data_IF_781567330509
#
_entry.id   IF_781567330509
#
_cell.length_a   1.000
_cell.length_b   1.000
_cell.length_c   1.000
_cell.angle_alpha   90.00
_cell.angle_beta   90.00
_cell.angle_gamma   90.00
#
_symmetry.space_group_name_H-M   'P 1'
#
loop_
_entity.id
_entity.type
_entity.pdbx_description
1 polymer ?
#
# COMPACT_ATOMS: atom_id res chain seq x y z
N UNK A 1 29.58 9.26 -21.24
CA UNK A 1 28.47 10.24 -21.50
C UNK A 1 27.02 10.18 -21.97
N UNK A 2 25.60 9.50 -21.47
CA UNK A 2 24.43 9.55 -22.18
C UNK A 2 23.55 10.35 -22.73
N UNK A 3 22.89 10.90 -23.39
CA UNK A 3 21.35 11.58 -23.34
C UNK A 3 20.78 11.13 -23.85
N UNK A 4 19.08 11.12 -22.90
CA UNK A 4 17.81 11.03 -23.43
C UNK A 4 17.58 12.36 -24.29
N UNK A 5 16.65 12.09 -25.13
CA UNK A 5 16.62 13.38 -25.95
C UNK A 5 15.06 13.32 -26.97
N UNK A 6 14.47 14.26 -26.97
CA UNK A 6 12.74 14.50 -27.74
C UNK A 6 12.27 13.98 -27.56
N UNK A 7 11.82 13.53 -26.50
CA UNK A 7 10.98 13.14 -25.48
C UNK A 7 9.49 14.32 -24.58
N UNK A 8 9.07 14.27 -23.81
CA UNK A 8 8.69 15.78 -23.07
C UNK A 8 8.92 15.17 -21.87
N UNK A 9 9.86 15.85 -21.07
CA UNK A 9 10.56 15.43 -19.85
C UNK A 9 9.57 16.09 -18.71
N UNK A 10 8.99 15.52 -17.58
CA UNK A 10 8.34 15.78 -16.29
C UNK A 10 9.45 15.14 -15.66
N UNK A 11 9.85 16.71 -14.82
CA UNK A 11 10.95 16.19 -13.47
C UNK A 11 10.73 15.71 -12.47
N UNK A 12 9.28 15.68 -11.89
CA UNK A 12 8.93 14.71 -10.89
C UNK A 12 8.70 15.87 -9.74
N UNK A 13 8.69 17.08 -10.06
CA UNK A 13 8.79 18.28 -9.18
C UNK A 13 7.42 18.93 -8.70
N UNK A 14 6.02 18.23 -9.66
CA UNK A 14 4.61 18.31 -9.16
C UNK A 14 4.83 20.19 -10.43
N UNK A 15 5.27 20.38 -11.19
CA UNK A 15 5.17 21.94 -11.61
C UNK A 15 6.03 21.49 -13.29
N UNK A 16 6.92 20.74 -13.30
CA UNK A 16 7.74 21.22 -14.74
C UNK A 16 7.98 20.06 -15.81
N UNK A 17 7.36 20.81 -16.74
CA UNK A 17 7.08 19.80 -17.84
C UNK A 17 7.84 20.44 -18.98
N UNK A 18 8.86 19.84 -19.71
CA UNK A 18 9.82 20.38 -21.29
C UNK A 18 9.63 19.50 -21.82
N UNK A 19 8.85 20.02 -23.25
CA UNK A 19 8.66 19.32 -24.41
C UNK A 19 9.66 19.52 -25.15
N UNK A 20 10.24 18.27 -26.04
CA UNK A 20 11.21 18.09 -26.91
C UNK A 20 12.47 18.36 -26.18
N UNK A 21 12.99 17.74 -24.79
CA UNK A 21 13.54 17.80 -23.90
C UNK A 21 15.16 17.15 -23.98
N UNK A 22 16.22 17.45 -23.59
CA UNK A 22 16.96 16.38 -23.34
C UNK A 22 17.27 16.07 -21.63
N UNK A 23 18.07 15.21 -21.60
CA UNK A 23 18.50 15.12 -20.01
C UNK A 23 19.89 13.55 -20.26
N UNK A 24 20.83 14.56 -19.62
CA UNK A 24 21.94 13.62 -19.92
C UNK A 24 22.64 13.38 -18.86
N UNK A 25 23.23 12.31 -18.60
CA UNK A 25 23.96 11.61 -17.05
C UNK A 25 25.14 11.13 -17.89
N UNK A 26 25.58 10.89 -16.18
CA UNK A 26 27.01 10.59 -16.57
C UNK A 26 27.49 9.61 -15.00
N UNK A 27 27.66 8.50 -15.24
CA UNK A 27 27.58 7.59 -14.47
C UNK A 27 26.04 7.65 -14.07
N UNK A 28 25.61 7.56 -12.51
CA UNK A 28 24.82 7.54 -11.85
C UNK A 28 24.00 9.08 -11.31
N UNK A 29 24.41 10.08 -12.46
CA UNK A 29 23.90 11.18 -11.47
C UNK A 29 23.35 11.70 -13.49
N UNK A 30 22.25 12.76 -13.01
CA UNK A 30 21.81 13.49 -14.36
C UNK A 30 22.79 14.74 -14.12
N UNK A 31 23.39 15.32 -15.07
CA UNK A 31 23.95 16.46 -14.95
C UNK A 31 23.87 17.73 -15.47
N UNK A 32 22.73 17.57 -16.47
CA UNK A 32 22.49 18.57 -16.85
C UNK A 32 21.10 17.77 -18.07
N UNK A 33 19.82 19.19 -18.10
CA UNK A 33 18.65 18.43 -18.66
C UNK A 33 17.67 20.27 -19.14
N UNK A 34 16.83 19.99 -20.47
CA UNK A 34 16.76 21.48 -21.30
C UNK A 34 15.90 21.54 -21.99
N UNK A 35 15.48 22.45 -22.58
CA UNK A 35 14.79 21.89 -24.29
C UNK A 35 15.96 22.36 -25.39
N UNK A 36 15.35 21.32 -26.39
CA UNK A 36 15.87 21.56 -27.65
C UNK A 36 16.81 20.76 -27.79
N UNK A 37 17.69 21.37 -29.01
CA UNK A 37 19.28 19.99 -28.78
C UNK A 37 20.08 20.26 -27.52
N UNK A 38 20.54 18.28 -27.10
CA UNK A 38 21.70 18.83 -26.18
C UNK A 38 22.83 19.68 -26.52
N UNK A 39 23.62 20.46 -25.84
CA UNK A 39 24.41 21.54 -26.29
C UNK A 39 26.05 20.45 -26.23
N UNK A 40 26.10 19.02 -26.36
CA UNK A 40 26.92 18.51 -26.09
C UNK A 40 26.88 16.89 -26.80
N UNK A 41 28.01 17.03 -28.45
CA UNK A 41 27.60 15.56 -28.34
C UNK A 41 27.83 14.66 -27.54
N UNK A 42 26.94 13.46 -27.07
CA UNK A 42 27.32 12.62 -26.02
C UNK A 42 27.25 11.02 -27.47
N UNK A 43 28.02 10.02 -26.92
CA UNK A 43 28.67 8.56 -27.49
C UNK A 43 27.19 7.84 -27.62
N UNK A 44 26.42 7.68 -26.74
CA UNK A 44 25.56 7.12 -26.40
C UNK A 44 24.36 8.02 -26.50
N UNK A 45 23.07 7.94 -27.25
CA UNK A 45 21.88 8.53 -27.50
C UNK A 45 20.51 7.61 -27.46
N UNK A 46 19.72 7.91 -26.24
CA UNK A 46 18.32 7.29 -26.38
C UNK A 46 17.38 8.09 -27.13
N UNK A 47 16.62 7.69 -28.25
CA UNK A 47 16.01 8.35 -28.69
C UNK A 47 14.15 8.30 -28.23
N UNK A 48 14.10 9.53 -27.21
CA UNK A 48 12.57 9.57 -26.58
C UNK A 48 11.61 10.52 -27.12
N UNK A 49 11.57 10.36 -28.94
CA UNK A 49 10.63 11.37 -29.04
C UNK A 49 8.99 10.51 -29.15
N UNK A 50 8.32 11.30 -28.92
CA UNK A 50 6.80 10.27 -28.80
C UNK A 50 7.00 9.77 -27.41
N UNK A 51 8.11 9.86 -26.44
CA UNK A 51 7.41 9.29 -25.03
C UNK A 51 7.87 10.38 -24.05
N UNK A 52 7.15 9.92 -22.64
CA UNK A 52 7.14 10.65 -21.79
C UNK A 52 8.59 10.34 -21.28
N UNK A 53 9.67 11.35 -20.67
CA UNK A 53 10.64 10.63 -19.68
C UNK A 53 10.65 11.23 -18.27
N UNK A 54 10.35 10.31 -17.69
CA UNK A 54 10.36 10.52 -16.16
C UNK A 54 11.09 10.18 -15.29
N UNK A 55 10.91 10.75 -13.65
CA UNK A 55 11.77 10.00 -12.54
C UNK A 55 11.27 8.12 -12.47
N UNK A 56 12.34 7.35 -12.41
CA UNK A 56 11.62 6.03 -12.01
C UNK A 56 10.35 6.15 -11.10
N UNK A 57 9.15 5.09 -10.81
CA UNK A 57 8.24 5.63 -10.27
C UNK A 57 9.21 4.64 -8.80
N UNK A 58 8.46 5.50 -7.43
CA UNK A 58 8.51 4.65 -6.28
C UNK A 58 7.35 4.59 -5.55
N UNK A 59 7.40 2.70 -5.30
CA UNK A 59 6.58 2.15 -4.77
C UNK A 59 6.99 2.20 -3.32
N UNK A 60 5.40 3.00 -2.78
CA UNK A 60 6.20 3.31 -1.01
C UNK A 60 5.87 2.60 -0.08
N UNK A 61 4.87 1.56 -0.81
CA UNK A 61 3.97 0.46 -0.31
C UNK A 61 3.46 -0.66 -0.94
N UNK A 62 3.99 -1.82 -0.69
CA UNK A 62 4.25 -3.52 -1.11
C UNK A 62 4.35 -4.47 -0.52
N UNK A 63 4.51 -5.43 -0.24
CA UNK A 63 4.16 -6.30 0.05
C UNK A 63 5.13 -7.50 -0.48
N UNK A 64 5.75 -8.77 -0.48
CA UNK A 64 5.65 -9.86 -0.78
C UNK A 64 7.15 -9.66 -2.01
N UNK A 65 8.34 -8.79 -1.01
CA UNK A 65 9.27 -8.34 -1.96
C UNK A 65 10.73 -8.82 -1.31
N UNK A 66 10.59 -9.30 -0.21
CA UNK A 66 11.67 -9.43 0.67
C UNK A 66 12.00 -11.38 0.97
N UNK A 67 12.69 -11.74 1.83
CA UNK A 67 12.79 -13.19 1.93
C UNK A 67 11.91 -13.38 3.64
N UNK A 68 11.68 -12.14 3.98
CA UNK A 68 10.89 -12.37 5.11
C UNK A 68 9.53 -12.52 5.67
N UNK A 69 8.52 -12.81 6.54
CA UNK A 69 7.38 -12.61 6.75
C UNK A 69 6.48 -12.22 5.91
N UNK A 70 5.23 -12.96 5.53
CA UNK A 70 4.62 -11.44 4.44
C UNK A 70 3.38 -11.03 5.81
N UNK A 71 3.49 -9.85 5.16
CA UNK A 71 1.96 -9.23 5.90
C UNK A 71 2.42 -8.72 7.11
N UNK A 72 1.81 -7.62 7.62
CA UNK A 72 1.96 -7.61 9.16
C UNK A 72 1.45 -8.65 9.74
N UNK A 73 0.42 -9.81 9.45
CA UNK A 73 -0.02 -11.11 9.96
C UNK A 73 1.54 -12.05 10.34
N UNK A 74 2.42 -11.84 9.33
CA UNK A 74 3.60 -12.41 9.99
C UNK A 74 3.40 -13.93 9.29
N UNK A 75 2.59 -13.94 8.39
CA UNK A 75 2.95 -15.16 7.49
C UNK A 75 3.80 -15.38 6.55
N UNK A 76 3.81 -17.33 6.54
CA UNK A 76 4.95 -17.37 5.76
C UNK A 76 5.99 -17.22 4.78
N UNK A 77 6.93 -16.68 4.42
CA UNK A 77 7.81 -15.96 3.55
C UNK A 77 7.07 -16.86 2.03
N UNK A 78 7.06 -15.70 0.64
CA UNK A 78 6.96 -16.13 -0.36
C UNK A 78 8.87 -16.84 -0.77
N UNK A 79 8.50 -17.94 -1.73
CA UNK A 79 9.72 -18.45 -2.05
C UNK A 79 10.33 -17.39 -2.72
N UNK A 80 11.76 -17.84 -3.01
CA UNK A 80 12.70 -17.16 -3.61
C UNK A 80 12.59 -16.64 -5.22
N UNK A 81 12.16 -17.51 -5.92
CA UNK A 81 11.32 -17.46 -7.48
C UNK A 81 10.28 -16.37 -7.43
N UNK A 82 8.85 -16.52 -6.71
CA UNK A 82 8.37 -15.90 -6.52
C UNK A 82 8.67 -14.28 -6.44
N UNK A 83 9.47 -14.13 -5.26
CA UNK A 83 10.06 -12.64 -4.97
C UNK A 83 10.69 -12.15 -5.76
N UNK A 84 11.70 -12.93 -6.61
CA UNK A 84 12.63 -12.50 -8.19
C UNK A 84 11.21 -12.30 -8.87
N UNK A 85 10.34 -13.26 -8.79
CA UNK A 85 9.75 -12.64 -10.45
C UNK A 85 8.55 -11.24 -10.08
N UNK A 86 8.62 -11.03 -8.50
CA UNK A 86 7.96 -10.13 -8.33
C UNK A 86 8.91 -8.93 -8.53
N UNK A 87 9.68 -8.48 -8.40
CA UNK A 87 11.30 -7.77 -9.00
C UNK A 87 11.17 -7.33 -10.31
N UNK A 88 11.04 -8.42 -11.40
CA UNK A 88 10.81 -8.28 -12.72
C UNK A 88 9.66 -7.88 -13.18
N UNK A 89 8.38 -8.00 -12.60
CA UNK A 89 7.32 -7.16 -13.20
C UNK A 89 7.02 -5.69 -12.46
N UNK A 90 7.91 -5.22 -11.14
CA UNK A 90 7.95 -4.23 -11.01
C UNK A 90 9.05 -3.64 -12.14
N UNK A 91 10.05 -3.86 -12.27
CA UNK A 91 10.97 -3.34 -13.43
C UNK A 91 10.05 -2.63 -14.73
N UNK A 92 9.34 -3.91 -15.00
CA UNK A 92 8.30 -3.84 -16.10
C UNK A 92 7.84 -2.76 -16.18
N UNK A 93 7.54 -1.95 -14.96
CA UNK A 93 6.54 -1.41 -14.69
C UNK A 93 6.86 0.24 -14.16
N UNK A 94 8.22 0.14 -14.40
CA UNK A 94 8.62 1.06 -14.44
C UNK A 94 9.33 1.48 -13.38
N UNK A 95 8.88 1.01 -12.24
CA UNK A 95 9.34 1.16 -10.72
C UNK A 95 10.63 0.44 -10.66
N UNK A 96 11.12 1.49 -9.88
CA UNK A 96 13.04 1.36 -9.76
C UNK A 96 13.06 1.61 -8.16
N UNK A 97 12.05 1.75 -6.89
CA UNK A 97 12.67 1.91 -5.88
C UNK A 97 11.02 1.43 -5.16
N UNK A 98 11.42 0.41 -4.30
CA UNK A 98 10.38 -0.22 -3.11
C UNK A 98 10.47 -0.17 -2.33
N UNK A 99 9.47 0.06 -1.06
CA UNK A 99 9.58 0.24 -0.05
C UNK A 99 8.59 -1.33 1.09
N UNK A 100 9.38 -2.15 1.11
CA UNK A 100 8.88 -3.12 1.53
C UNK A 100 8.26 -2.75 2.84
N UNK A 101 7.03 -3.03 3.13
CA UNK A 101 5.84 -2.55 4.70
C UNK A 101 5.77 -4.03 5.09
N UNK A 102 5.88 -5.34 4.52
CA UNK A 102 5.60 -6.06 5.58
C UNK A 102 5.91 -6.29 6.88
N UNK A 103 6.70 -5.42 7.57
CA UNK A 103 7.49 -4.82 8.63
C UNK A 103 7.65 -5.71 9.97
N UNK A 104 7.98 -7.11 9.78
CA UNK A 104 8.88 -8.09 10.87
C UNK A 104 10.19 -8.75 9.47
N UNK A 105 10.02 -8.50 8.67
CA UNK A 105 11.51 -8.73 7.78
C UNK A 105 12.91 -8.27 8.38
N UNK A 106 13.78 -8.99 8.93
CA UNK A 106 15.00 -8.74 9.19
C UNK A 106 16.02 -8.03 8.06
N UNK A 107 17.19 -7.31 8.75
CA UNK A 107 17.93 -6.31 7.32
C UNK A 107 19.05 -7.71 6.91
N UNK A 108 18.74 -8.49 7.44
CA UNK A 108 20.00 -10.20 6.20
C UNK A 108 18.51 -10.21 5.75
N UNK A 109 17.06 -10.14 5.81
CA UNK A 109 16.48 -11.26 4.43
C UNK A 109 16.43 -9.96 3.39
N UNK A 110 16.34 -8.55 4.08
CA UNK A 110 16.13 -7.65 3.50
C UNK A 110 17.55 -7.09 2.37
N UNK A 111 18.53 -7.64 2.75
CA UNK A 111 19.96 -7.44 2.01
C UNK A 111 20.04 -8.64 0.98
N UNK A 112 19.34 -9.92 1.17
CA UNK A 112 19.09 -10.97 0.56
C UNK A 112 18.38 -10.69 -0.71
N UNK A 113 17.21 -10.06 -0.35
CA UNK A 113 16.57 -9.36 -1.51
C UNK A 113 17.25 -8.58 -2.60
N UNK A 114 17.81 -7.85 -1.76
CA UNK A 114 18.54 -6.80 -2.48
C UNK A 114 19.86 -6.97 -3.97
N UNK A 115 20.10 -8.45 -3.01
CA UNK A 115 21.27 -9.14 -4.09
C UNK A 115 20.60 -9.67 -5.36
N UNK A 116 19.02 -9.75 -5.52
CA UNK A 116 18.36 -10.48 -6.54
C UNK A 116 17.84 -9.64 -7.34
N UNK A 117 17.88 -8.22 -7.63
CA UNK A 117 17.58 -7.67 -8.26
C UNK A 117 18.21 -5.61 -8.35
N UNK A 118 18.28 -5.33 -9.39
CA UNK A 118 18.75 -3.98 -9.70
C UNK A 118 17.80 -3.00 -8.95
N UNK A 119 16.43 -2.85 -8.17
CA UNK A 119 15.43 -2.33 -7.54
C UNK A 119 16.15 -1.72 -6.16
N UNK A 120 16.16 -0.59 -5.89
CA UNK A 120 16.72 -0.07 -4.56
C UNK A 120 15.48 -0.53 -3.55
N UNK A 121 15.31 -1.25 -2.86
CA UNK A 121 14.66 -2.00 -1.66
C UNK A 121 15.15 -1.44 -0.24
N UNK A 122 13.79 -0.53 -0.18
CA UNK A 122 14.24 0.01 1.62
C UNK A 122 12.83 -0.71 2.24
N UNK A 123 13.06 -0.86 3.57
CA UNK A 123 12.25 -1.74 4.24
C UNK A 123 11.56 -0.52 5.37
N UNK A 124 10.39 -0.92 6.00
CA UNK A 124 10.17 -0.66 7.06
C UNK A 124 10.13 -1.42 8.33
N UNK A 125 9.54 -1.14 9.65
CA UNK A 125 9.58 -2.03 10.95
C UNK A 125 8.11 -2.19 11.75
N UNK A 126 7.90 -3.60 12.27
CA UNK A 126 6.74 -3.72 12.70
C UNK A 126 6.80 -3.97 13.83
N UNK A 127 8.21 -3.98 14.59
CA UNK A 127 9.12 -4.77 15.68
C UNK A 127 8.36 -4.39 16.84
N UNK A 128 7.38 -4.22 17.40
CA UNK A 128 6.84 -3.47 18.71
C UNK A 128 6.12 -4.98 19.49
N UNK A 129 5.73 -4.55 20.39
CA UNK A 129 5.23 -6.02 21.02
C UNK A 129 3.86 -5.87 20.94
N UNK A 130 2.56 -4.88 20.87
CA UNK A 130 1.73 -5.24 20.21
C UNK A 130 1.20 -5.64 18.81
N UNK A 131 2.67 -5.12 17.56
CA UNK A 131 1.93 -5.49 16.43
C UNK A 131 2.31 -7.05 16.03
N UNK A 132 3.86 -7.92 17.40
CA UNK A 132 3.71 -9.54 17.40
C UNK A 132 2.29 -9.83 18.54
N UNK A 133 1.98 -9.82 19.06
CA UNK A 133 0.90 -9.71 19.82
C UNK A 133 -0.77 -9.75 18.39
N UNK A 134 -0.30 -8.62 17.33
CA UNK A 134 -1.43 -9.25 16.77
C UNK A 134 -1.61 -9.75 15.65
N UNK A 135 0.10 -10.06 14.90
CA UNK A 135 0.22 -11.01 14.17
C UNK A 135 0.00 -12.66 14.74
N UNK A 136 0.36 -12.86 15.86
CA UNK A 136 0.32 -13.93 16.24
C UNK A 136 -1.43 -14.08 16.77
N UNK A 137 -2.33 -12.96 16.68
CA UNK A 137 -3.51 -13.99 16.77
C UNK A 137 -4.10 -13.75 15.78
N UNK A 138 -3.62 -13.28 14.52
CA UNK A 138 -4.29 -14.10 13.17
C UNK A 138 -3.23 -14.90 12.38
N UNK A 139 -2.21 -15.04 12.59
CA UNK A 139 -1.14 -16.23 11.56
C UNK A 139 -0.08 -16.36 12.42
N UNK A 140 1.01 -15.53 12.43
CA UNK A 140 2.24 -15.49 12.85
C UNK A 140 3.19 -16.64 12.96
N UNK A 141 2.75 -17.71 11.32
CA UNK A 141 3.34 -19.02 10.84
C UNK A 141 4.52 -18.36 10.27
N UNK A 142 5.18 -17.26 9.80
CA UNK A 142 5.94 -16.95 8.99
C UNK A 142 7.64 -16.59 10.37
N UNK A 143 6.85 -16.22 11.83
CA UNK A 143 7.48 -15.31 12.36
C UNK A 143 8.87 -16.69 13.01
N UNK A 144 10.14 -16.28 13.66
CA UNK A 144 10.74 -16.86 14.04
C UNK A 144 11.64 -16.20 15.29
N UNK A 145 12.17 -17.45 16.06
CA UNK A 145 13.13 -16.72 17.01
C UNK A 145 13.67 -15.24 17.01
N UNK A 146 14.37 -15.36 15.44
CA UNK A 146 15.34 -13.96 15.08
C UNK A 146 14.10 -12.37 15.17
N UNK A 147 13.11 -12.85 14.34
CA UNK A 147 11.77 -12.19 14.48
C UNK A 147 11.59 -11.31 15.89
N UNK A 148 11.20 -12.40 16.45
CA UNK A 148 10.50 -12.41 18.24
C UNK A 148 11.80 -11.60 19.04
N UNK A 149 12.99 -11.53 18.62
CA UNK A 149 14.28 -10.56 19.47
C UNK A 149 14.65 -10.02 19.04
N UNK A 150 14.19 -9.53 17.92
CA UNK A 150 14.46 -8.45 16.84
C UNK A 150 13.51 -6.78 17.11
N UNK A 151 14.18 -5.25 16.91
CA UNK A 151 13.24 -4.45 17.89
C UNK A 151 13.40 -3.02 16.25
N UNK A 152 12.09 -1.99 16.92
CA UNK A 152 11.92 -0.92 15.74
C UNK A 152 13.80 -0.43 15.85
N UNK A 153 14.18 -0.46 16.96
CA UNK A 153 15.78 0.42 17.30
C UNK A 153 16.36 0.01 16.20
N UNK A 154 17.03 -1.78 16.94
CA UNK A 154 17.63 -1.95 15.99
C UNK A 154 17.59 -1.91 14.09
N UNK A 155 16.14 -2.31 13.48
CA UNK A 155 16.40 -2.03 12.10
C UNK A 155 16.48 -0.92 11.85
N UNK A 156 15.73 0.39 12.47
CA UNK A 156 16.49 1.77 12.18
C UNK A 156 17.33 2.02 12.14
N UNK A 157 18.72 1.45 12.74
CA UNK A 157 20.02 1.32 12.85
C UNK A 157 21.02 1.07 11.70
N UNK A 158 19.97 -0.41 11.58
CA UNK A 158 20.33 -1.14 10.38
C UNK A 158 19.95 -0.80 8.89
N UNK A 159 19.36 0.42 8.91
CA UNK A 159 18.54 0.99 7.54
C UNK A 159 17.56 0.59 7.27
N UNK A 160 16.47 0.43 7.99
CA UNK A 160 14.64 0.66 7.80
C UNK A 160 14.79 2.05 8.12
N UNK A 161 13.64 2.38 7.41
CA UNK A 161 13.09 4.33 7.29
C UNK A 161 12.25 4.58 8.22
N UNK A 162 11.24 3.65 8.40
CA UNK A 162 9.82 3.63 8.74
C UNK A 162 9.31 2.60 9.65
N UNK A 163 8.45 2.97 10.30
CA UNK A 163 7.49 2.04 11.16
C UNK A 163 6.25 1.78 10.22
N UNK A 164 5.65 0.89 10.20
CA UNK A 164 4.85 0.09 9.42
C UNK A 164 4.51 -1.16 8.54
N UNK A 165 3.75 -1.37 7.53
CA UNK A 165 2.84 -1.22 8.23
C UNK A 165 1.87 -1.51 8.71
N UNK A 166 1.06 -0.88 9.56
CA UNK A 166 0.67 -1.37 11.29
C UNK A 166 -1.22 -1.37 10.60
N UNK A 167 -1.51 -2.95 10.94
CA UNK A 167 -2.92 -2.79 11.33
C UNK A 167 -3.45 -3.41 9.36
N UNK A 168 -2.53 -3.78 8.42
CA UNK A 168 -2.44 -4.46 7.55
C UNK A 168 -3.48 -5.66 7.67
N UNK A 169 -4.16 -5.94 5.96
CA UNK A 169 -4.34 -6.78 4.98
C UNK A 169 -5.21 -7.97 6.59
N UNK A 170 -5.27 -8.33 7.29
CA UNK A 170 -6.09 -9.52 8.37
C UNK A 170 -6.79 -8.96 9.49
N UNK A 171 -5.99 -7.55 10.15
CA UNK A 171 -6.42 -7.04 11.13
C UNK A 171 -7.79 -6.19 11.64
N UNK A 172 -7.56 -5.38 10.22
CA UNK A 172 -8.62 -4.02 10.19
C UNK A 172 -9.63 -3.85 9.29
N UNK A 173 -9.88 -5.13 8.95
CA UNK A 173 -10.85 -5.10 7.60
C UNK A 173 -10.44 -5.13 6.32
N UNK A 174 -9.25 -5.19 6.26
CA UNK A 174 -8.43 -5.49 5.60
C UNK A 174 -8.72 -6.50 3.85
N UNK A 175 -8.69 -6.48 2.87
CA UNK A 175 -8.33 -7.64 2.09
C UNK A 175 -8.68 -9.52 2.42
N UNK A 176 -7.39 -9.26 3.20
CA UNK A 176 -6.91 -10.86 4.02
C UNK A 176 -8.15 -11.44 4.29
N UNK A 177 -9.32 -10.63 4.84
CA UNK A 177 -10.25 -11.48 5.55
C UNK A 177 -11.60 -11.39 4.72
N UNK A 178 -11.38 -10.89 3.11
CA UNK A 178 -12.20 -11.56 2.24
C UNK A 178 -11.95 -12.41 1.14
N UNK A 179 -11.04 -12.14 1.08
CA UNK A 179 -9.48 -12.95 0.33
C UNK A 179 -9.60 -14.78 1.07
N UNK A 180 -9.09 -14.53 2.00
CA UNK A 180 -8.75 -15.64 2.52
C UNK A 180 -9.61 -16.60 3.59
N UNK A 181 -9.32 -15.82 4.81
CA UNK A 181 -10.14 -16.60 5.90
C UNK A 181 -11.86 -16.99 5.73
N UNK A 182 -12.56 -16.01 5.65
CA UNK A 182 -13.58 -16.08 5.06
C UNK A 182 -14.50 -16.81 4.54
N UNK A 183 -13.57 -17.15 3.25
CA UNK A 183 -14.08 -18.26 2.25
C UNK A 183 -13.51 -19.56 2.22
N UNK A 184 -12.30 -19.05 3.30
CA UNK A 184 -11.80 -20.27 3.60
C UNK A 184 -12.93 -21.62 4.93
N UNK A 185 -13.62 -20.38 5.93
CA UNK A 185 -14.12 -21.19 6.55
C UNK A 185 -15.12 -21.18 6.30
N UNK A 186 -15.86 -20.66 5.37
CA UNK A 186 -17.55 -21.14 4.95
C UNK A 186 -16.87 -22.80 4.03
N UNK A 187 -16.05 -22.85 2.67
CA UNK A 187 -15.72 -23.65 2.47
C UNK A 187 -15.58 -24.86 3.12
N UNK A 188 -15.13 -24.93 4.36
CA UNK A 188 -14.51 -25.74 5.21
C UNK A 188 -15.94 -26.17 5.64
N UNK A 189 -17.29 -25.38 5.74
CA UNK A 189 -18.47 -25.88 6.37
C UNK A 189 -19.01 -26.24 5.76
N UNK A 190 -19.16 -25.74 4.50
CA UNK A 190 -20.72 -25.45 3.17
C UNK A 190 -19.94 -26.50 2.41
N UNK A 191 -18.75 -26.53 1.69
CA UNK A 191 -18.30 -27.01 0.37
C UNK A 191 -18.71 -25.94 -0.57
N UNK A 192 -19.04 -24.53 -0.18
CA UNK A 192 -19.22 -23.76 -0.83
C UNK A 192 -17.86 -22.30 -1.48
N UNK A 193 -17.21 -22.42 -2.46
CA UNK A 193 -16.36 -21.28 -2.86
C UNK A 193 -16.92 -19.67 -2.49
N UNK A 194 -17.08 -18.41 -2.29
CA UNK A 194 -17.16 -17.61 -2.14
C UNK A 194 -15.95 -16.94 -3.05
N UNK A 195 -16.32 -15.90 -3.73
CA UNK A 195 -15.38 -14.53 -4.44
C UNK A 195 -15.45 -13.70 -2.91
N UNK A 196 -14.70 -12.74 -3.23
CA UNK A 196 -14.09 -11.58 -2.07
C UNK A 196 -15.04 -11.00 -2.07
N UNK A 197 -15.99 -10.62 -3.09
CA UNK A 197 -16.75 -9.10 -2.50
C UNK A 197 -17.85 -10.23 -2.34
N UNK A 198 -18.66 -11.55 -2.39
CA UNK A 198 -19.39 -12.26 -1.32
C UNK A 198 -18.84 -12.53 0.15
N UNK A 199 -17.56 -12.45 0.61
CA UNK A 199 -17.37 -12.89 1.63
C UNK A 199 -17.13 -11.25 1.94
N UNK A 200 -16.77 -10.10 1.78
CA UNK A 200 -17.40 -8.86 1.91
C UNK A 200 -18.51 -8.88 2.48
N UNK A 201 -19.47 -8.89 1.27
CA UNK A 201 -20.90 -8.66 1.64
C UNK A 201 -21.85 -8.97 3.07
N UNK A 202 -20.97 -10.74 3.13
CA UNK A 202 -21.64 -11.21 4.47
C UNK A 202 -20.89 -10.38 5.23
N UNK A 203 -19.66 -10.30 5.72
CA UNK A 203 -18.68 -9.58 6.83
C UNK A 203 -19.37 -8.50 6.76
N UNK A 204 -19.74 -7.33 6.10
CA UNK A 204 -20.50 -6.05 5.88
C UNK A 204 -21.54 -6.45 6.70
N UNK A 205 -22.82 -7.49 6.14
CA UNK A 205 -24.34 -7.51 6.95
C UNK A 205 -23.90 -8.23 8.45
N UNK A 206 -22.99 -8.84 8.79
CA UNK A 206 -22.88 -9.25 10.15
C UNK A 206 -22.05 -8.39 10.45
N UNK A 207 -21.19 -7.74 10.56
CA UNK A 207 -20.15 -7.01 11.66
C UNK A 207 -20.46 -5.02 10.81
N UNK A 208 -21.41 -4.74 10.05
CA UNK A 208 -21.39 -3.38 9.42
C UNK A 208 -19.80 -2.95 8.71
N UNK A 209 -19.41 -2.20 8.30
CA UNK A 209 -18.10 -1.57 7.65
C UNK A 209 -17.29 -1.00 8.83
N UNK A 210 -18.33 -0.47 10.16
CA UNK A 210 -16.88 -0.19 10.82
C UNK A 210 -16.70 -1.42 12.15
N UNK A 211 -16.95 -2.55 11.46
CA UNK A 211 -16.62 -3.64 12.04
C UNK A 211 -16.92 -3.91 13.60
N UNK A 212 -18.56 -3.60 13.90
CA UNK A 212 -19.46 -3.50 14.92
C UNK A 212 -20.38 -4.10 15.03
N UNK A 213 -20.33 -5.47 15.90
CA UNK A 213 -22.00 -6.55 16.06
C UNK A 213 -23.03 -5.45 16.56
N UNK A 214 -23.21 -4.62 16.95
CA UNK A 214 -24.05 -3.46 17.20
C UNK A 214 -24.87 -3.01 15.45
N UNK A 215 -23.88 -3.63 14.26
CA UNK A 215 -24.53 -3.37 13.13
C UNK A 215 -24.93 -4.66 12.40
N UNK A 216 -25.23 -5.66 13.28
CA UNK A 216 -25.68 -6.77 12.48
C UNK A 216 -27.19 -6.68 11.84
N UNK A 217 -27.46 -7.05 11.16
CA UNK A 217 -28.21 -6.70 9.73
C UNK A 217 -28.89 -8.31 9.18
N UNK A 218 -29.89 -8.87 10.33
CA UNK A 218 -30.39 -10.38 9.84
C UNK A 218 -30.85 -10.23 8.40
N UNK A 219 -31.28 -9.49 7.79
CA UNK A 219 -32.17 -9.86 6.56
C UNK A 219 -30.86 -9.41 5.46
N UNK A 220 -29.79 -8.83 5.54
CA UNK A 220 -29.25 -8.16 4.68
C UNK A 220 -28.07 -10.12 4.68
N UNK A 221 -28.13 -10.77 5.99
CA UNK A 221 -27.42 -11.82 5.80
C UNK A 221 -28.13 -13.16 5.34
N UNK A 222 -29.46 -12.99 5.71
CA UNK A 222 -30.77 -14.07 4.60
C UNK A 222 -30.24 -13.76 3.38
N UNK A 223 -30.83 -12.84 3.03
CA UNK A 223 -30.80 -12.23 1.41
C UNK A 223 -29.15 -13.08 0.87
N UNK A 224 -27.95 -12.52 1.24
CA UNK A 224 -26.88 -13.09 0.99
C UNK A 224 -26.79 -14.23 0.88
N UNK A 225 -26.95 -15.30 2.21
CA UNK A 225 -27.05 -16.57 1.93
C UNK A 225 -27.62 -16.90 0.98
N UNK A 226 -28.92 -16.46 1.00
CA UNK A 226 -29.91 -17.29 0.03
C UNK A 226 -29.39 -17.16 -1.77
N UNK A 227 -28.71 -15.48 -1.70
CA UNK A 227 -27.88 -15.49 -3.32
C UNK A 227 -26.96 -16.13 -3.45
N UNK A 228 -25.78 -16.46 -2.39
CA UNK A 228 -24.55 -17.55 -2.55
C UNK A 228 -24.81 -18.83 -2.50
N UNK A 229 -26.07 -19.78 -2.51
CA UNK A 229 -26.39 -20.94 -2.19
C UNK A 229 -25.67 -21.57 -0.99
N UNK A 230 -25.88 -20.51 0.02
CA UNK A 230 -25.41 -21.23 1.48
C UNK A 230 -27.05 -21.26 2.56
N UNK A 231 -27.92 -21.11 1.76
CA UNK A 231 -29.12 -21.73 2.45
C UNK A 231 -29.72 -23.00 2.41
N UNK A 232 -29.36 -23.67 3.79
CA UNK A 232 -30.11 -24.67 4.37
C UNK A 232 -28.63 -25.55 4.60
N UNK A 233 -27.34 -24.91 4.16
CA UNK A 233 -26.25 -25.68 4.40
C UNK A 233 -25.62 -24.92 5.95
N UNK A 234 -25.67 -23.76 6.20
CA UNK A 234 -25.39 -23.42 7.33
C UNK A 234 -26.59 -22.40 7.85
N UNK A 235 -26.63 -22.46 9.31
CA UNK A 235 -27.79 -21.42 9.73
C UNK A 235 -27.20 -20.24 9.95
N UNK A 236 -28.22 -19.00 10.00
CA UNK A 236 -27.84 -17.58 10.06
C UNK A 236 -27.03 -17.53 11.38
N UNK A 237 -27.20 -18.27 12.80
CA UNK A 237 -26.16 -17.94 13.44
C UNK A 237 -24.74 -18.47 13.22
N UNK A 238 -24.96 -19.99 12.80
CA UNK A 238 -23.74 -19.76 12.33
C UNK A 238 -22.80 -19.43 11.47
N UNK A 239 -23.37 -18.54 10.22
CA UNK A 239 -22.75 -17.75 9.71
C UNK A 239 -22.10 -16.30 10.21
N UNK A 240 -23.25 -15.91 11.02
CA UNK A 240 -22.82 -15.01 12.00
C UNK A 240 -21.35 -15.20 13.17
N UNK A 241 -21.41 -16.65 13.66
CA UNK A 241 -20.42 -16.87 14.19
C UNK A 241 -18.96 -16.95 13.84
N UNK A 242 -19.33 -17.43 12.07
CA UNK A 242 -18.20 -17.80 10.99
C UNK A 242 -17.29 -16.50 11.31
N UNK A 243 -18.27 -15.66 10.55
CA UNK A 243 -18.01 -14.41 10.44
C UNK A 243 -16.77 -13.80 11.48
N UNK A 244 -17.34 -13.56 13.09
CA UNK A 244 -16.87 -13.90 14.27
C UNK A 244 -15.71 -13.83 14.18
N UNK A 245 -15.72 -15.33 14.27
CA UNK A 245 -14.18 -16.35 14.15
C UNK A 245 -13.22 -15.36 13.71
N UNK A 246 -13.51 -15.14 12.44
CA UNK A 246 -12.89 -15.04 11.45
C UNK A 246 -12.06 -13.64 11.59
N UNK A 247 -12.66 -12.34 12.25
CA UNK A 247 -12.92 -11.10 12.33
C UNK A 247 -12.26 -10.24 13.32
N UNK A 248 -12.85 -10.94 14.54
CA UNK A 248 -12.90 -10.28 15.53
C UNK A 248 -11.71 -10.05 16.64
N UNK A 249 -10.86 -11.51 16.89
CA UNK A 249 -9.70 -11.74 17.64
C UNK A 249 -8.80 -10.85 17.24
N UNK A 250 -8.54 -9.95 15.88
CA UNK A 250 -7.34 -9.44 16.33
C UNK A 250 -7.65 -8.03 16.05
N UNK A 251 -9.26 -7.44 16.20
CA UNK A 251 -9.18 -5.93 16.03
C UNK A 251 -8.63 -5.29 16.98
N UNK A 252 -8.80 -5.61 18.34
CA UNK A 252 -8.58 -4.57 19.44
C UNK A 252 -6.96 -4.62 19.32
N UNK A 253 -6.61 -5.44 19.46
CA UNK A 253 -5.13 -5.95 19.29
C UNK A 253 -4.15 -4.96 18.18
N UNK A 254 -4.92 -5.36 17.56
CA UNK A 254 -4.04 -3.84 16.58
C UNK A 254 -5.03 -3.08 16.00
N UNK A 255 -5.65 -2.58 16.66
CA UNK A 255 -5.51 -0.74 17.20
C UNK A 255 -4.61 -0.55 18.19
N UNK A 256 -4.62 -1.07 18.95
CA UNK A 256 -3.79 -0.64 20.18
C UNK A 256 -2.30 -0.35 19.86
N UNK A 257 -1.56 -1.55 18.08
CA UNK A 257 -0.62 -1.30 18.05
C UNK A 257 -0.24 -0.14 16.86
N UNK A 258 -1.42 0.57 16.65
CA UNK A 258 -1.58 1.91 15.89
C UNK A 258 -0.58 2.84 17.14
N UNK A 259 -0.87 3.10 18.39
CA UNK A 259 -0.73 4.38 19.21
C UNK A 259 1.08 3.54 19.64
N UNK A 260 0.81 2.59 19.77
CA UNK A 260 2.47 2.02 20.14
C UNK A 260 3.44 2.70 18.47
N UNK A 261 3.17 2.46 17.40
CA UNK A 261 3.79 2.80 16.10
C UNK A 261 4.22 4.00 15.93
N UNK A 262 2.83 4.97 16.33
CA UNK A 262 3.27 6.34 16.31
C UNK A 262 4.16 6.66 17.77
N UNK A 263 4.64 6.07 18.65
CA UNK A 263 5.41 6.63 19.72
C UNK A 263 6.18 6.35 19.59
N UNK A 264 6.52 5.07 18.56
CA UNK A 264 7.92 4.66 18.38
C UNK A 264 8.16 5.65 16.80
N UNK A 265 7.88 5.90 16.08
CA UNK A 265 7.85 6.90 15.21
C UNK A 265 8.23 8.43 15.65
N UNK A 266 7.49 8.86 16.45
CA UNK A 266 7.70 10.00 17.10
C UNK A 266 9.60 10.19 18.02
N UNK A 267 9.37 9.11 18.90
CA UNK A 267 10.66 8.80 19.45
C UNK A 267 12.00 9.15 18.59
N UNK A 268 11.85 8.22 17.40
CA UNK A 268 12.92 7.94 16.26
C UNK A 268 12.55 8.83 15.40
N UNK A 269 11.85 9.79 15.11
CA UNK A 269 12.17 11.03 14.19
C UNK A 269 12.34 10.10 12.59
N UNK A 270 10.99 9.18 12.75
CA UNK A 270 10.55 8.40 11.47
C UNK A 270 9.26 8.59 10.75
N UNK A 271 8.64 8.70 9.87
CA UNK A 271 7.34 8.20 9.59
C UNK A 271 6.82 7.17 9.87
N UNK A 272 5.48 7.07 10.08
CA UNK A 272 4.56 5.88 10.21
C UNK A 272 3.32 5.54 9.65
N UNK A 273 3.26 4.42 9.04
CA UNK A 273 2.65 3.72 7.74
C UNK A 273 1.28 2.66 8.58
N UNK A 274 -0.18 3.47 8.20
CA UNK A 274 -1.03 2.96 9.00
C UNK A 274 -1.68 2.45 8.02
N UNK A 275 -2.43 0.79 7.51
CA UNK A 275 -3.87 0.58 7.25
C UNK A 275 -4.84 1.44 7.54
N UNK A 276 -5.41 2.25 6.87
CA UNK A 276 -6.59 3.18 6.86
C UNK A 276 -7.77 2.74 5.87
N UNK A 277 -8.44 2.36 6.54
CA UNK A 277 -10.14 1.91 6.43
C UNK A 277 -11.17 2.40 7.52
N UNK A 278 -12.66 1.79 6.84
CA UNK A 278 -13.63 2.60 7.88
C UNK A 278 -13.09 2.33 8.80
N UNK A 279 -12.87 0.61 9.88
CA UNK A 279 -12.79 0.88 11.18
C UNK A 279 -11.78 0.96 11.66
N UNK A 280 -10.49 1.84 11.20
CA UNK A 280 -9.10 2.41 11.64
C UNK A 280 -9.37 3.83 11.40
N UNK A 281 -10.18 4.44 10.64
CA UNK A 281 -10.22 5.86 10.36
C UNK A 281 -10.46 7.08 11.66
N UNK A 282 -10.94 6.65 12.55
CA UNK A 282 -11.25 7.79 13.48
C UNK A 282 -9.74 7.45 14.75
N UNK A 283 -9.24 6.25 15.05
CA UNK A 283 -7.88 6.35 15.16
C UNK A 283 -6.40 6.94 14.71
N UNK A 284 -6.68 7.14 13.53
CA UNK A 284 -6.04 7.50 12.43
C UNK A 284 -6.03 8.95 12.50
N UNK A 285 -7.03 9.51 12.36
CA UNK A 285 -6.90 10.98 13.10
C UNK A 285 -6.58 11.49 14.64
N UNK A 286 -6.87 10.33 15.09
CA UNK A 286 -6.84 10.67 17.03
C UNK A 286 -5.27 10.69 16.73
N UNK A 287 -4.45 9.84 16.11
CA UNK A 287 -2.90 9.75 16.05
C UNK A 287 -2.71 11.12 15.14
N UNK A 288 -3.35 11.26 14.14
CA UNK A 288 -2.75 12.53 12.62
C UNK A 288 -2.79 13.96 14.13
N UNK A 289 -3.37 14.25 14.67
CA UNK A 289 -3.68 14.97 15.82
C UNK A 289 -2.65 15.25 17.00
N UNK A 290 -1.71 14.25 17.47
CA UNK A 290 -1.16 14.03 18.54
C UNK A 290 0.21 13.88 17.70
N UNK A 291 0.53 13.30 16.55
CA UNK A 291 1.71 12.71 16.52
C UNK A 291 2.22 12.85 14.99
N UNK A 292 3.38 13.89 14.52
CA UNK A 292 3.72 14.21 13.32
C UNK A 292 4.22 12.89 12.55
N UNK A 293 4.36 13.16 11.07
CA UNK A 293 4.48 12.60 9.89
C UNK A 293 3.64 11.06 9.95
N UNK A 294 2.34 11.27 10.29
CA UNK A 294 1.45 9.55 9.90
C UNK A 294 1.41 9.70 8.47
N UNK A 295 1.30 8.93 7.94
CA UNK A 295 0.61 8.18 6.22
C UNK A 295 -0.60 7.38 6.71
N UNK A 296 -1.55 7.73 6.26
CA UNK A 296 -2.94 7.02 5.98
C UNK A 296 -2.49 6.40 4.62
N UNK A 297 -2.71 5.05 4.28
CA UNK A 297 -2.26 4.02 3.55
C UNK A 297 -3.26 4.08 3.10
N UNK A 298 -3.57 3.94 1.40
CA UNK A 298 -4.63 3.26 0.47
C UNK A 298 -5.88 4.40 0.96
N UNK A 299 -5.99 5.24 1.82
CA UNK A 299 -6.97 5.77 1.82
C UNK A 299 -8.37 6.33 1.09
N UNK A 300 -8.92 5.48 -0.12
CA UNK A 300 -9.27 5.37 -1.15
C UNK A 300 -9.94 3.60 -1.28
N UNK A 301 -9.83 3.39 0.09
CA UNK A 301 -9.87 1.91 0.62
C UNK A 301 -11.18 1.32 0.28
N UNK A 302 -12.03 0.10 0.13
CA UNK A 302 -13.33 -0.32 -0.53
C UNK A 302 -14.08 -0.09 0.79
N UNK A 303 -13.82 -0.11 2.06
CA UNK A 303 -14.79 -0.23 3.28
C UNK A 303 -15.26 1.56 3.41
N UNK A 304 -14.69 2.23 2.78
CA UNK A 304 -15.80 3.66 2.84
C UNK A 304 -16.47 3.98 2.01
N UNK A 305 -17.35 4.62 2.34
CA UNK A 305 -18.07 5.15 1.50
C UNK A 305 -17.32 6.27 1.00
N UNK A 306 -17.70 6.81 -0.20
CA UNK A 306 -16.49 8.31 -0.74
C UNK A 306 -16.55 9.48 -0.45
N UNK A 307 -17.78 9.66 0.06
CA UNK A 307 -17.97 11.36 1.11
C UNK A 307 -17.38 10.60 2.77
N UNK A 308 -17.33 9.41 3.14
CA UNK A 308 -16.63 9.33 4.05
C UNK A 308 -15.05 9.21 3.89
N UNK A 309 -14.52 8.67 3.08
CA UNK A 309 -13.43 8.89 2.99
C UNK A 309 -12.69 9.70 2.74
N UNK A 310 -13.41 11.03 2.04
CA UNK A 310 -12.87 12.48 1.70
C UNK A 310 -12.86 12.72 2.78
N UNK A 311 -14.14 12.71 3.64
CA UNK A 311 -13.67 13.65 4.94
C UNK A 311 -12.66 13.36 5.77
N UNK A 312 -12.35 12.22 5.92
CA UNK A 312 -11.39 11.54 7.17
C UNK A 312 -10.26 11.65 6.48
N UNK A 313 -10.24 11.58 4.88
CA UNK A 313 -8.51 12.16 4.16
C UNK A 313 -8.42 14.22 4.73
N UNK A 314 -9.22 14.72 4.30
CA UNK A 314 -9.42 16.28 4.82
C UNK A 314 -8.58 16.60 5.97
N UNK A 315 -9.81 15.63 7.38
CA UNK A 315 -9.44 15.73 8.54
C UNK A 315 -7.43 15.65 8.76
N UNK A 316 -7.85 14.83 8.05
CA UNK A 316 -6.20 13.94 8.34
C UNK A 316 -5.15 14.69 7.84
N UNK A 317 -5.32 15.34 6.73
CA UNK A 317 -4.07 16.33 5.90
C UNK A 317 -4.25 17.82 7.22
N UNK A 318 -5.48 18.17 7.03
CA UNK A 318 -5.75 19.38 8.06
C UNK A 318 -4.61 19.14 9.75
N UNK A 319 -4.53 18.39 10.15
CA UNK A 319 -3.72 17.57 11.02
C UNK A 319 -2.12 17.51 10.60
N UNK A 320 -1.86 17.43 9.42
CA UNK A 320 -0.51 17.57 8.81
C UNK A 320 -0.39 16.02 8.66
N UNK A 321 -0.91 14.80 8.67
CA UNK A 321 -0.59 13.75 8.10
C UNK A 321 -0.92 13.80 6.65
N UNK A 322 -0.10 12.55 5.96
CA UNK A 322 -0.39 12.12 4.13
C UNK A 322 -0.99 11.05 3.67
N UNK A 323 -1.76 11.59 2.88
CA UNK A 323 -2.56 10.36 2.26
C UNK A 323 -2.13 9.94 0.97
N UNK A 324 -1.89 8.50 0.94
CA UNK A 324 -1.73 7.51 0.11
C UNK A 324 -2.89 6.86 -0.61
N UNK A 325 -2.92 6.54 -1.89
CA UNK A 325 -3.82 5.60 -2.34
C UNK A 325 -3.15 4.75 -3.24
N UNK A 326 -3.62 3.45 -3.03
CA UNK A 326 -3.25 2.22 -3.56
C UNK A 326 -3.80 1.92 -4.52
N UNK A 327 -2.84 1.83 -5.71
CA UNK A 327 -3.75 1.09 -7.39
C UNK A 327 -5.02 -0.47 -6.97
N UNK A 328 -4.43 -1.38 -5.84
CA UNK A 328 -5.30 -2.33 -5.65
C UNK A 328 -6.36 -1.87 -5.00
N UNK A 329 -6.67 -1.14 -4.43
CA UNK A 329 -7.74 -0.47 -3.87
C UNK A 329 -9.00 -0.27 -5.05
N UNK A 330 -8.24 0.34 -6.07
CA UNK A 330 -9.04 0.88 -7.21
C UNK A 330 -9.33 0.22 -8.32
N UNK A 331 -8.03 -0.55 -8.42
CA UNK A 331 -8.17 -1.32 -9.84
C UNK A 331 -7.57 -2.89 -9.66
N UNK A 332 -7.82 -2.95 -9.23
CA UNK A 332 -7.26 -4.53 -8.11
C UNK A 332 -7.70 -6.03 -9.09
N UNK A 333 -8.16 -5.66 -10.25
CA UNK A 333 -8.69 -6.92 -11.58
C UNK A 333 -10.14 -6.36 -10.85
N UNK A 334 -10.76 -5.64 -10.25
CA UNK A 334 -11.88 -5.13 -10.12
C UNK A 334 -12.90 -6.28 -8.75
N UNK A 335 -11.65 -7.07 -7.98
CA UNK A 335 -12.34 -8.32 -7.50
C UNK A 335 -12.98 -7.81 -5.57
N UNK A 336 -13.00 -6.69 -5.24
CA UNK A 336 -13.29 -5.88 -4.04
C UNK A 336 -13.56 -4.37 -4.74
N UNK A 337 -13.26 -3.82 -5.49
CA UNK A 337 -13.86 -2.68 -5.90
C UNK A 337 -14.20 -2.67 -7.48
N UNK A 338 -15.17 -2.12 -7.48
CA UNK A 338 -15.89 -1.87 -9.10
C UNK A 338 -16.05 -0.84 -9.76
N UNK A 339 -15.06 -0.09 -9.26
CA UNK A 339 -15.22 1.69 -9.82
C UNK A 339 -13.91 2.13 -9.01
N UNK A 340 -13.58 3.54 -10.25
CA UNK A 340 -12.55 4.01 -9.89
C UNK A 340 -12.72 5.60 -9.46
N UNK A 341 -14.57 6.10 -8.96
CA UNK A 341 -14.58 6.93 -8.65
C UNK A 341 -13.86 7.81 -7.00
N UNK A 342 -13.57 6.52 -6.29
CA UNK A 342 -12.88 7.14 -5.19
C UNK A 342 -11.98 7.80 -5.72
N UNK A 343 -10.81 6.80 -6.22
CA UNK A 343 -9.46 7.49 -6.69
C UNK A 343 -9.50 8.59 -7.53
N UNK A 344 -10.10 8.67 -8.66
CA UNK A 344 -10.18 10.24 -9.51
C UNK A 344 -11.08 11.31 -8.24
N UNK A 345 -11.62 11.10 -7.75
CA UNK A 345 -12.35 11.88 -6.51
C UNK A 345 -11.74 12.92 -5.50
N UNK A 346 -10.65 12.03 -5.05
CA UNK A 346 -9.50 12.34 -4.39
C UNK A 346 -8.51 13.18 -5.17
N UNK A 347 -8.38 12.78 -6.30
CA UNK A 347 -7.29 13.97 -7.14
C UNK A 347 -7.98 15.31 -7.29
N UNK A 348 -9.13 14.87 -7.78
CA UNK A 348 -10.13 16.87 -8.28
C UNK A 348 -10.00 17.12 -6.84
N UNK A 349 -9.83 16.82 -5.57
CA UNK A 349 -10.19 17.38 -4.45
C UNK A 349 -8.70 17.89 -4.04
N UNK A 350 -7.57 17.30 -4.81
CA UNK A 350 -6.25 17.70 -4.08
C UNK A 350 -5.38 17.00 -3.36
N UNK A 351 -6.42 15.74 -2.67
CA UNK A 351 -5.87 15.52 -1.07
C UNK A 351 -4.77 14.13 -1.39
N UNK A 352 -4.21 13.83 -2.73
CA UNK A 352 -3.95 12.95 -3.10
C UNK A 352 -2.37 13.28 -2.79
N UNK A 353 -1.47 13.10 -1.60
CA UNK A 353 0.26 13.28 -1.45
C UNK A 353 0.86 12.32 -2.21
N UNK A 354 0.71 11.02 -2.18
CA UNK A 354 1.59 9.74 -2.56
C UNK A 354 0.56 8.54 -3.62
N UNK A 355 1.12 7.70 -4.35
CA UNK A 355 0.26 6.56 -4.81
C UNK A 355 1.20 5.33 -4.74
N UNK A 356 0.76 4.58 -4.10
CA UNK A 356 1.28 3.02 -4.19
C UNK A 356 0.66 2.01 -4.78
N UNK A 357 1.53 0.82 -4.97
CA UNK A 357 0.42 -0.64 -5.70
C UNK A 357 -0.16 -0.97 -4.54
N UNK A 358 0.05 -0.92 -3.09
CA UNK A 358 -0.41 -2.14 -2.42
C UNK A 358 -0.48 -3.98 -2.88
N UNK A 359 0.68 -3.90 -3.53
CA UNK A 359 0.69 -4.99 -4.54
C UNK A 359 1.22 -6.21 -3.62
N UNK A 360 0.18 -7.41 -3.26
CA UNK A 360 0.34 -8.37 -2.49
C UNK A 360 0.44 -9.63 -2.80
N UNK A 361 0.77 -9.95 -4.17
CA UNK A 361 0.68 -11.05 -4.85
C UNK A 361 -0.25 -11.87 -5.42
N UNK A 362 -1.67 -10.83 -5.38
CA UNK A 362 -2.79 -11.04 -6.32
C UNK A 362 -2.74 -10.40 -7.59
N UNK A 363 -4.00 -9.86 -8.30
CA UNK A 363 -3.93 -8.97 -9.64
C UNK A 363 -2.57 -7.66 -9.35
N UNK A 364 -2.49 -7.77 -10.29
CA UNK A 364 -1.28 -6.17 -10.57
C UNK A 364 -2.06 -5.15 -11.48
N UNK A 365 -1.96 -4.04 -11.12
CA UNK A 365 -2.44 -2.96 -11.15
C UNK A 365 -1.18 -1.80 -11.31
N UNK A 366 -0.78 -1.25 -12.63
CA UNK A 366 0.68 -0.47 -12.87
C UNK A 366 -0.08 0.98 -12.20
N UNK A 367 1.13 1.41 -11.74
CA UNK A 367 1.07 2.92 -11.30
C UNK A 367 1.18 3.94 -12.63
N UNK A 368 1.13 3.68 -13.64
CA UNK A 368 1.27 4.37 -14.66
C UNK A 368 0.16 4.64 -15.81
N UNK A 369 -0.50 2.92 -15.33
CA UNK A 369 -1.86 3.28 -15.74
C UNK A 369 -2.59 3.73 -15.19
N UNK A 370 -2.26 4.13 -14.30
CA UNK A 370 -3.10 5.09 -13.51
C UNK A 370 -3.29 6.52 -13.63
N UNK A 371 -1.67 6.50 -13.36
CA UNK A 371 -1.02 8.42 -14.11
C UNK A 371 -2.06 8.93 -14.84
N UNK A 372 -2.21 8.18 -16.25
CA UNK A 372 -2.44 7.77 -17.25
C UNK A 372 -4.11 8.35 -17.55
N UNK A 373 -4.69 7.93 -16.37
CA UNK A 373 -6.18 7.21 -16.34
C UNK A 373 -6.85 8.69 -15.80
N UNK A 374 -6.10 9.08 -14.90
CA UNK A 374 -6.23 10.52 -14.23
C UNK A 374 -5.66 11.91 -14.82
N UNK A 375 -5.00 11.73 -15.57
CA UNK A 375 -4.70 12.89 -16.54
C UNK A 375 -5.81 12.67 -17.43
N UNK A 376 -5.82 11.52 -18.32
CA UNK A 376 -6.97 11.46 -19.05
C UNK A 376 -8.42 12.28 -19.13
N UNK A 377 -8.29 12.01 -17.37
CA UNK A 377 -9.80 12.15 -17.37
C UNK A 377 -10.22 13.79 -16.57
N UNK A 378 -9.28 14.28 -16.62
CA UNK A 378 -8.77 15.99 -16.23
C UNK A 378 -9.02 15.82 -14.69
N UNK A 379 -8.88 14.85 -13.91
CA UNK A 379 -8.51 14.76 -12.51
C UNK A 379 -8.01 15.34 -11.88
N UNK A 380 -6.45 15.70 -12.91
CA UNK A 380 -4.98 16.32 -12.14
C UNK A 380 -4.55 16.77 -13.77
N UNK A 381 -3.79 17.23 -13.40
CA UNK A 381 -1.99 17.61 -14.49
C UNK A 381 -1.44 16.48 -14.47
N UNK A 382 -0.26 16.41 -15.74
CA UNK A 382 0.50 15.20 -15.97
C UNK A 382 1.31 15.63 -14.56
N UNK A 383 2.04 16.80 -14.67
CA UNK A 383 3.26 16.85 -13.79
C UNK A 383 2.39 16.60 -12.07
N UNK A 384 1.49 16.87 -12.34
CA UNK A 384 1.17 16.56 -10.73
C UNK A 384 0.90 15.39 -10.31
N UNK A 385 0.33 14.40 -10.97
CA UNK A 385 0.45 12.78 -11.77
C UNK A 385 1.27 12.64 -11.01
N UNK A 386 2.30 13.15 -12.07
CA UNK A 386 3.57 12.17 -12.17
C UNK A 386 4.73 12.05 -10.78
N UNK A 387 4.35 13.31 -9.97
CA UNK A 387 4.87 13.76 -8.74
C UNK A 387 4.18 13.18 -7.27
N UNK A 388 3.33 12.59 -7.38
CA UNK A 388 2.64 11.69 -6.44
C UNK A 388 2.97 10.13 -6.80
N UNK A 389 3.79 9.61 -7.60
CA UNK A 389 4.54 8.29 -7.85
C UNK A 389 5.88 8.38 -7.49
N UNK A 390 6.41 9.64 -7.64
CA UNK A 390 8.06 10.00 -8.19
C UNK A 390 8.62 11.12 -6.97
N UNK A 391 8.11 12.41 -6.88
CA UNK A 391 9.21 13.51 -6.14
C UNK A 391 8.34 14.07 -4.82
N UNK A 392 6.92 13.60 -4.60
CA UNK A 392 6.29 13.79 -3.75
C UNK A 392 6.64 12.86 -2.47
N UNK A 393 6.50 11.37 -3.11
CA UNK A 393 7.12 10.32 -2.20
C UNK A 393 8.79 10.13 -1.83
N UNK A 394 9.99 10.81 -2.86
CA UNK A 394 11.12 11.11 -2.23
C UNK A 394 11.30 12.38 -0.88
N UNK A 395 10.79 12.95 -1.63
CA UNK A 395 10.17 14.31 -0.03
C UNK A 395 9.45 14.38 1.27
N UNK A 396 8.56 13.26 0.85
CA UNK A 396 7.94 12.59 2.26
C UNK A 396 8.24 11.68 3.03
N UNK A 397 9.04 10.89 2.36
CA UNK A 397 9.36 9.43 2.90
C UNK A 397 10.93 9.47 2.89
N UNK A 398 11.85 10.35 3.87
CA UNK A 398 13.50 10.45 4.23
C UNK A 398 14.01 9.53 3.98
N UNK A 399 14.61 9.43 2.92
CA UNK A 399 15.74 7.85 2.95
C UNK A 399 15.15 7.02 1.88
N UNK A 400 13.86 7.35 1.40
CA UNK A 400 13.49 6.18 0.46
C UNK A 400 14.37 6.57 -1.08
N UNK A 401 14.65 7.30 -1.17
CA UNK A 401 15.58 7.87 -2.71
C UNK A 401 16.74 8.67 -2.21
N UNK A 402 17.95 8.67 -2.59
CA UNK A 402 19.46 9.16 -2.30
C UNK A 402 18.87 10.36 -2.95
N UNK A 403 19.18 11.53 -2.84
CA UNK A 403 18.79 12.93 -3.26
C UNK A 403 17.43 13.51 -3.92
N UNK A 404 16.67 13.11 -2.83
CA UNK A 404 15.60 13.81 -2.90
C UNK A 404 15.77 15.33 -2.26
N UNK A 405 15.61 15.93 -3.29
CA UNK A 405 16.19 17.33 -3.10
C UNK A 405 15.86 18.03 -4.51
#
# INVERSE_FOLDING_TARGET
MSVIKGGTLVTGDGKTVIKNAYVRFENDLIVDFGEGECPTTDNDVIDAAGCVVMPGVIDHHIHGVTMGPLFPSGAKPLSREKVSSHHKKLLEQGITTILNVDGFATMREVNEARAMTPLRIRTCTSHTATNFKAALAVDGSGLTEEHLNTTVEQMLKEGAIMVGEIGGRHTLGGGGQDYLYTPKAIKEKTGVELEPMQARRLKVAVLGRHINLDNYDSEAVKAAMKEFGLDGLMSEEEMKQTICDCVLPSMDVALDAFTEAAQAGMRYGVPSLYHNSAPSAERIIELSEKYPNIIAAHSAHPSFELQEALEVARIIKENGGLIDLATIDCYGAKKICDSTESFTAFYKEDLVDMISTDYAGGNWDSPLCTLEQVVREGSTTLEKAVATATGNVAKMIPGIAPNAG
#
